data_IF_962446382161
#
_entry.id   IF_962446382161
#
_cell.length_a   1.000
_cell.length_b   1.000
_cell.length_c   1.000
_cell.angle_alpha   90.00
_cell.angle_beta   90.00
_cell.angle_gamma   90.00
#
_symmetry.space_group_name_H-M   'P 1'
#
loop_
_entity.id
_entity.type
_entity.pdbx_description
1 polymer ?
#
# COMPACT_ATOMS: atom_id res chain seq x y z
N UNK A 1 20.39 -21.33 -15.44
CA UNK A 1 21.49 -20.70 -14.68
C UNK A 1 21.43 -21.49 -13.39
N UNK A 2 22.68 -22.09 -12.59
CA UNK A 2 22.73 -23.15 -11.70
C UNK A 2 21.83 -22.18 -10.09
N UNK A 3 21.01 -23.05 -9.76
CA UNK A 3 20.47 -22.66 -8.71
C UNK A 3 21.47 -22.39 -7.45
N UNK A 4 22.12 -21.69 -6.69
CA UNK A 4 23.02 -21.58 -5.59
C UNK A 4 22.07 -21.24 -4.22
N UNK A 5 21.39 -22.35 -3.84
CA UNK A 5 21.38 -22.13 -1.95
C UNK A 5 21.89 -20.75 -1.73
N UNK A 6 21.19 -20.00 -1.53
CA UNK A 6 21.01 -18.50 -0.42
C UNK A 6 20.97 -17.31 -1.22
N UNK A 7 20.14 -17.52 -2.50
CA UNK A 7 19.31 -16.61 -3.09
C UNK A 7 20.02 -15.04 -2.84
N UNK A 8 21.39 -14.93 -3.83
CA UNK A 8 22.33 -13.97 -3.92
C UNK A 8 21.26 -12.94 -4.93
N UNK A 9 20.92 -13.90 -5.81
CA UNK A 9 20.26 -13.14 -6.61
C UNK A 9 19.10 -12.42 -6.89
N UNK A 10 18.59 -11.30 -7.57
CA UNK A 10 17.39 -10.40 -7.68
C UNK A 10 15.67 -11.57 -7.69
N UNK A 11 14.77 -11.73 -6.69
CA UNK A 11 13.98 -12.90 -7.30
C UNK A 11 13.12 -12.34 -8.51
N UNK A 12 12.54 -13.43 -9.36
CA UNK A 12 12.22 -13.42 -10.39
C UNK A 12 10.87 -13.77 -10.35
N UNK A 13 9.28 -12.73 -10.74
CA UNK A 13 8.25 -12.81 -10.41
C UNK A 13 7.59 -13.35 -11.73
N UNK A 14 6.96 -14.16 -11.54
CA UNK A 14 6.32 -14.78 -13.38
C UNK A 14 4.99 -14.06 -13.20
N UNK A 15 4.53 -13.68 -14.53
CA UNK A 15 3.30 -13.53 -14.95
C UNK A 15 1.99 -14.30 -14.27
N UNK A 16 0.61 -13.77 -14.20
CA UNK A 16 -0.14 -14.68 -13.55
C UNK A 16 -0.93 -14.90 -14.61
N UNK A 17 -0.83 -16.18 -14.68
CA UNK A 17 -1.73 -17.44 -15.88
C UNK A 17 -3.22 -17.21 -15.57
N UNK A 18 -3.81 -15.94 -15.44
CA UNK A 18 -5.30 -15.79 -14.48
C UNK A 18 -6.36 -16.30 -15.95
N UNK A 19 -5.71 -16.57 -16.58
CA UNK A 19 -6.93 -16.64 -17.94
C UNK A 19 -7.24 -18.26 -18.16
N UNK A 20 -6.47 -18.89 -17.59
CA UNK A 20 -5.97 -20.35 -17.58
C UNK A 20 -7.09 -21.11 -17.26
N UNK A 21 -7.66 -22.15 -17.50
CA UNK A 21 -8.48 -22.93 -16.28
C UNK A 21 -7.90 -23.66 -15.14
N UNK A 22 -7.02 -23.89 -15.41
CA UNK A 22 -6.20 -24.75 -14.36
C UNK A 22 -5.98 -23.63 -12.83
N UNK A 23 -5.72 -22.08 -13.60
CA UNK A 23 -5.77 -21.17 -12.48
C UNK A 23 -6.19 -20.85 -11.17
N UNK A 24 -7.93 -21.36 -11.59
CA UNK A 24 -8.91 -21.91 -10.53
C UNK A 24 -9.65 -23.13 -10.37
N UNK A 25 -8.74 -23.80 -11.04
CA UNK A 25 -8.74 -25.68 -10.20
C UNK A 25 -8.66 -25.76 -9.11
N UNK A 26 -9.76 -26.50 -8.29
CA UNK A 26 -9.55 -26.63 -6.65
C UNK A 26 -8.55 -27.69 -6.54
N UNK A 27 -8.17 -28.67 -7.13
CA UNK A 27 -7.13 -29.80 -7.22
C UNK A 27 -6.11 -28.95 -7.47
N UNK A 28 -5.77 -28.31 -8.44
CA UNK A 28 -4.53 -28.15 -8.71
C UNK A 28 -4.28 -26.75 -7.34
N UNK A 29 -5.04 -25.98 -6.57
CA UNK A 29 -4.73 -25.57 -6.17
C UNK A 29 -4.46 -25.91 -4.54
N UNK A 30 -4.88 -26.92 -4.08
CA UNK A 30 -4.74 -27.74 -3.33
C UNK A 30 -3.57 -28.44 -3.30
N UNK A 31 -2.85 -29.25 -4.11
CA UNK A 31 -2.18 -29.90 -4.58
C UNK A 31 -0.69 -28.42 -4.48
N UNK A 32 -0.56 -27.45 -4.95
CA UNK A 32 0.37 -26.08 -4.74
C UNK A 32 0.27 -25.75 -3.14
N UNK A 33 -0.70 -25.12 -2.66
CA UNK A 33 -0.56 -25.01 -0.92
C UNK A 33 -0.45 -26.01 -0.32
N UNK A 34 -0.69 -27.69 -0.87
CA UNK A 34 0.58 -28.34 -0.01
C UNK A 34 1.59 -28.68 -0.28
N UNK A 35 2.14 -28.60 -1.33
CA UNK A 35 3.68 -28.08 -1.64
C UNK A 35 3.86 -26.92 -0.96
N UNK A 36 3.89 -26.12 -0.75
CA UNK A 36 4.08 -24.66 -0.70
C UNK A 36 4.15 -24.08 1.31
N UNK A 37 3.01 -25.15 1.89
CA UNK A 37 2.93 -25.21 3.12
C UNK A 37 4.12 -25.76 3.67
N UNK A 38 3.83 -27.08 3.10
CA UNK A 38 5.38 -28.15 3.29
C UNK A 38 6.12 -27.50 3.70
N UNK A 39 7.09 -26.58 2.26
CA UNK A 39 8.24 -26.19 2.16
C UNK A 39 8.44 -24.87 3.37
N UNK A 40 7.23 -23.98 3.29
CA UNK A 40 7.51 -22.81 4.55
C UNK A 40 6.91 -23.44 5.76
N UNK A 41 6.59 -24.37 6.30
CA UNK A 41 6.69 -25.04 7.86
C UNK A 41 8.35 -25.68 8.34
N UNK A 42 8.54 -26.41 7.02
CA UNK A 42 10.01 -27.10 7.15
C UNK A 42 11.10 -25.59 7.37
N UNK A 43 10.81 -24.46 6.71
CA UNK A 43 11.82 -23.37 6.43
C UNK A 43 11.87 -22.58 8.07
N UNK A 44 10.68 -22.22 8.40
CA UNK A 44 9.71 -21.48 9.33
C UNK A 44 10.23 -19.99 9.34
N UNK A 45 11.22 -19.47 7.90
CA UNK A 45 11.91 -18.41 8.54
C UNK A 45 10.72 -16.87 8.51
N UNK A 46 9.79 -17.17 7.81
CA UNK A 46 8.70 -16.24 8.02
C UNK A 46 7.69 -15.82 9.25
N UNK A 47 8.09 -16.66 10.07
CA UNK A 47 7.46 -16.42 11.32
C UNK A 47 6.94 -15.11 11.68
N UNK A 48 7.97 -14.14 11.85
CA UNK A 48 7.87 -12.97 12.47
C UNK A 48 7.06 -11.64 11.64
N UNK A 49 6.64 -12.38 10.23
CA UNK A 49 6.34 -11.22 8.92
C UNK A 49 4.64 -10.79 9.38
N UNK A 50 3.72 -11.75 9.24
CA UNK A 50 2.49 -11.29 9.32
C UNK A 50 1.93 -12.53 9.82
N UNK A 51 0.61 -12.90 10.31
CA UNK A 51 -0.36 -13.37 11.41
C UNK A 51 -0.26 -15.00 10.15
N UNK A 52 -0.08 -15.18 8.62
CA UNK A 52 -0.02 -16.23 7.61
C UNK A 52 0.55 -17.21 8.29
N UNK A 53 1.92 -17.44 8.80
CA UNK A 53 3.05 -17.78 9.09
C UNK A 53 2.24 -18.40 10.48
N UNK A 54 2.61 -18.12 11.36
CA UNK A 54 2.71 -18.72 12.94
C UNK A 54 1.04 -19.33 12.61
N UNK A 55 -0.33 -18.73 11.84
CA UNK A 55 -1.33 -20.23 11.44
C UNK A 55 -1.21 -21.22 10.94
N UNK A 56 0.07 -20.92 9.67
CA UNK A 56 0.26 -21.95 9.33
C UNK A 56 0.71 -23.30 10.05
N UNK A 57 2.25 -22.57 10.77
CA UNK A 57 2.95 -23.39 11.51
C UNK A 57 2.19 -24.49 12.59
N UNK A 58 1.17 -22.94 13.16
CA UNK A 58 0.26 -24.29 14.16
C UNK A 58 -0.80 -25.08 13.36
N UNK A 59 -1.29 -24.71 12.14
CA UNK A 59 -1.90 -25.74 11.99
C UNK A 59 -1.76 -26.82 11.27
N UNK A 60 -0.29 -27.35 11.45
CA UNK A 60 0.63 -28.47 10.83
C UNK A 60 1.24 -28.80 12.59
N UNK A 61 2.00 -27.84 12.86
CA UNK A 61 2.38 -28.63 14.56
C UNK A 61 0.93 -29.16 15.21
N UNK A 62 -0.45 -28.86 15.11
CA UNK A 62 -1.46 -29.72 15.95
C UNK A 62 -2.37 -30.17 15.28
N UNK A 63 -1.73 -30.73 13.97
CA UNK A 63 -2.59 -32.01 13.36
C UNK A 63 -2.06 -33.25 13.61
N UNK A 64 -2.26 -34.22 13.33
CA UNK A 64 -2.44 -35.48 13.86
C UNK A 64 -1.20 -36.34 13.64
N UNK A 65 -0.63 -36.29 12.94
CA UNK A 65 0.83 -36.61 12.35
C UNK A 65 1.80 -35.22 12.96
N UNK A 66 1.26 -34.16 13.13
CA UNK A 66 2.61 -33.12 13.10
C UNK A 66 2.89 -32.66 11.96
N UNK A 67 2.69 -32.96 10.55
CA UNK A 67 2.97 -32.72 9.32
C UNK A 67 1.71 -32.72 8.55
N UNK A 68 2.03 -32.13 7.10
CA UNK A 68 0.98 -32.31 6.20
C UNK A 68 -0.47 -32.95 5.83
N UNK A 69 0.53 -34.26 5.78
CA UNK A 69 -0.61 -35.33 5.05
C UNK A 69 -1.57 -35.55 6.23
N UNK A 70 -1.62 -35.38 7.04
CA UNK A 70 -3.47 -35.12 7.88
C UNK A 70 -3.82 -34.53 8.45
N UNK A 71 -3.64 -32.55 7.55
CA UNK A 71 -4.09 -31.65 7.37
C UNK A 71 -5.33 -31.54 5.88
N UNK A 72 -6.65 -31.21 6.55
CA UNK A 72 -7.75 -31.16 5.63
C UNK A 72 -7.41 -29.98 5.09
N UNK A 73 -7.89 -30.14 3.86
CA UNK A 73 -8.09 -28.83 2.60
C UNK A 73 -8.65 -27.77 3.16
N UNK A 74 -9.43 -27.73 4.10
CA UNK A 74 -10.83 -26.94 4.69
C UNK A 74 -9.68 -26.20 5.57
N UNK A 75 -9.34 -26.53 6.18
CA UNK A 75 -8.13 -25.58 7.32
C UNK A 75 -7.16 -24.76 6.58
N UNK A 76 -7.01 -24.88 5.37
CA UNK A 76 -5.88 -23.86 5.23
C UNK A 76 -6.64 -22.24 5.08
N UNK A 77 -8.05 -22.51 4.60
CA UNK A 77 -8.87 -21.06 4.50
C UNK A 77 -8.39 -19.40 5.40
N UNK A 78 -8.01 -20.26 7.36
CA UNK A 78 -7.14 -19.05 7.99
C UNK A 78 -6.21 -18.57 7.74
N UNK A 79 -4.90 -19.10 7.08
CA UNK A 79 -3.75 -19.08 6.64
C UNK A 79 -3.79 -17.81 5.21
N UNK A 80 -5.00 -18.25 4.36
CA UNK A 80 -4.99 -17.48 2.80
C UNK A 80 -5.64 -16.00 3.94
N UNK A 81 -6.63 -16.18 4.59
CA UNK A 81 -7.26 -14.57 4.82
C UNK A 81 -6.45 -14.03 5.37
N UNK A 82 -5.33 -14.42 6.26
CA UNK A 82 -4.55 -13.89 7.10
C UNK A 82 -3.39 -13.13 6.44
N UNK A 83 -3.38 -13.42 4.73
CA UNK A 83 -1.89 -12.72 4.00
C UNK A 83 -3.03 -11.50 3.60
N UNK A 84 -2.03 -10.54 3.52
CA UNK A 84 -2.46 -8.72 3.25
C UNK A 84 -1.66 -8.47 1.69
N UNK A 85 -0.84 -9.87 0.95
CA UNK A 85 -0.49 -9.42 -0.13
C UNK A 85 0.85 -8.34 0.07
N UNK A 86 1.36 -8.27 1.16
CA UNK A 86 2.18 -7.28 1.27
C UNK A 86 3.46 -7.53 0.58
N UNK A 87 4.16 -8.87 -0.19
CA UNK A 87 5.18 -9.50 -1.09
C UNK A 87 6.25 -9.69 0.03
N UNK A 88 6.48 -9.25 1.12
CA UNK A 88 7.28 -9.34 1.88
C UNK A 88 8.68 -11.02 2.40
N UNK A 89 7.36 -11.98 2.63
CA UNK A 89 8.17 -12.81 2.21
C UNK A 89 8.67 -13.08 1.28
N UNK A 90 7.96 -13.09 -0.07
CA UNK A 90 8.20 -13.42 -1.52
C UNK A 90 10.12 -12.39 -1.70
N UNK A 91 9.55 -11.17 -1.37
CA UNK A 91 10.98 -9.95 -2.04
C UNK A 91 12.13 -9.97 -0.91
N UNK A 92 11.91 -10.62 0.03
CA UNK A 92 12.58 -10.09 1.21
C UNK A 92 13.08 -11.28 2.19
N UNK A 93 12.70 -12.36 2.06
CA UNK A 93 12.91 -12.96 3.21
C UNK A 93 13.07 -14.77 2.83
N UNK A 94 11.86 -14.66 1.69
CA UNK A 94 12.03 -16.46 1.17
C UNK A 94 13.37 -17.01 0.38
N UNK A 95 14.42 -17.64 0.51
CA UNK A 95 15.22 -18.06 -0.25
C UNK A 95 15.04 -18.98 -1.01
N UNK A 96 13.83 -19.66 -1.27
CA UNK A 96 13.37 -20.36 -2.13
C UNK A 96 12.61 -19.80 -3.58
N UNK A 97 12.12 -18.65 -3.44
CA UNK A 97 11.41 -17.78 -5.06
C UNK A 97 12.25 -18.10 -6.18
N UNK A 98 11.55 -18.19 -7.11
CA UNK A 98 12.40 -18.36 -8.42
C UNK A 98 13.47 -17.08 -8.48
N UNK A 99 14.59 -17.98 -9.41
CA UNK A 99 14.50 -19.06 -10.48
C UNK A 99 14.91 -20.16 -9.34
N UNK A 100 14.61 -19.83 -7.75
CA UNK A 100 15.09 -21.36 -7.15
C UNK A 100 14.28 -22.48 -7.82
N UNK A 101 14.35 -24.04 -7.72
CA UNK A 101 13.69 -25.14 -8.49
C UNK A 101 12.46 -25.07 -7.22
N UNK A 102 12.18 -24.64 -6.47
CA UNK A 102 11.01 -24.82 -5.51
C UNK A 102 10.35 -23.42 -5.87
N UNK A 103 10.18 -22.80 -6.36
CA UNK A 103 9.64 -21.66 -7.12
C UNK A 103 8.79 -21.07 -6.25
N UNK A 104 8.65 -21.03 -4.96
CA UNK A 104 8.01 -20.04 -3.96
C UNK A 104 6.82 -18.77 -4.48
N UNK A 105 6.05 -18.51 -4.16
CA UNK A 105 5.01 -17.56 -4.90
C UNK A 105 4.28 -17.74 -3.63
N UNK A 106 4.36 -17.24 -1.93
CA UNK A 106 3.14 -17.64 -1.28
C UNK A 106 2.38 -16.39 -1.56
N UNK A 107 2.52 -15.29 -1.82
CA UNK A 107 1.37 -14.06 -1.81
C UNK A 107 0.44 -14.41 -3.19
N UNK A 108 1.50 -14.80 -4.10
CA UNK A 108 0.19 -14.92 -5.56
C UNK A 108 -0.24 -16.27 -5.67
N UNK A 109 -0.40 -16.90 -4.35
CA UNK A 109 -0.87 -18.77 -4.48
C UNK A 109 -2.18 -18.22 -3.47
N UNK A 110 -1.77 -17.28 -2.59
CA UNK A 110 -3.06 -17.26 -1.62
C UNK A 110 -4.17 -16.04 -2.55
N UNK A 111 -3.76 -15.27 -3.33
CA UNK A 111 -4.48 -14.43 -4.43
C UNK A 111 -5.16 -15.57 -5.48
N UNK A 112 -4.48 -16.97 -6.16
CA UNK A 112 -5.04 -17.80 -6.85
C UNK A 112 -6.17 -18.67 -5.30
N UNK A 113 -5.81 -18.54 -4.64
CA UNK A 113 -7.09 -19.05 -3.85
C UNK A 113 -8.37 -18.47 -3.56
N UNK A 114 -7.92 -17.09 -3.36
CA UNK A 114 -9.03 -16.25 -3.49
C UNK A 114 -10.01 -16.27 -4.69
N UNK A 115 -8.88 -15.55 -5.72
CA UNK A 115 -9.71 -16.09 -7.13
C UNK A 115 -10.64 -17.05 -7.08
N UNK A 116 -10.40 -18.38 -6.82
CA UNK A 116 -10.85 -19.70 -7.09
C UNK A 116 -12.41 -19.37 -6.20
N UNK A 117 -12.09 -19.22 -4.94
CA UNK A 117 -13.15 -18.66 -3.99
C UNK A 117 -14.30 -17.77 -4.54
N UNK A 118 -13.78 -16.88 -5.40
CA UNK A 118 -14.51 -15.54 -6.23
C UNK A 118 -15.64 -16.39 -7.30
N UNK A 119 -14.69 -17.37 -8.11
CA UNK A 119 -15.42 -17.89 -9.32
C UNK A 119 -16.51 -19.14 -8.48
N UNK A 120 -16.27 -19.93 -7.09
CA UNK A 120 -17.38 -20.85 -6.84
C UNK A 120 -18.40 -19.74 -6.17
N UNK A 121 -18.10 -18.42 -5.95
CA UNK A 121 -19.64 -17.66 -5.71
C UNK A 121 -19.10 -17.33 -3.77
N UNK A 122 -17.99 -17.66 -3.39
CA UNK A 122 -17.60 -17.87 -1.35
C UNK A 122 -17.08 -16.46 -1.34
N UNK A 123 -17.03 -15.73 -2.10
CA UNK A 123 -16.41 -14.60 -1.59
C UNK A 123 -17.41 -13.62 -0.79
N UNK A 124 -16.87 -12.79 -0.76
CA UNK A 124 -17.52 -11.83 0.52
C UNK A 124 -18.37 -10.64 -0.68
N UNK A 125 -19.67 -10.68 -0.93
CA UNK A 125 -20.77 -9.32 -1.22
C UNK A 125 -20.05 -8.29 -0.57
N UNK A 126 -20.08 -8.14 0.81
CA UNK A 126 -19.90 -6.35 1.62
C UNK A 126 -18.66 -6.03 1.37
N UNK A 127 -17.68 -7.34 0.81
CA UNK A 127 -16.05 -6.64 0.70
C UNK A 127 -15.95 -6.13 -0.49
N UNK A 128 -16.16 -6.82 -1.54
CA UNK A 128 -17.01 -6.37 -3.24
C UNK A 128 -17.60 -5.13 -3.13
N UNK A 129 -18.32 -4.61 -2.46
CA UNK A 129 -18.97 -3.73 -2.43
C UNK A 129 -17.91 -2.39 -1.63
N UNK A 130 -17.41 -2.80 -0.66
CA UNK A 130 -16.48 -1.73 -0.16
C UNK A 130 -15.35 -1.36 -0.40
N UNK A 131 -15.00 -2.03 -1.78
CA UNK A 131 -13.74 -2.14 -2.80
C UNK A 131 -14.08 -1.34 -3.69
N UNK A 132 -15.23 -1.26 -3.90
CA UNK A 132 -15.60 -0.26 -4.96
C UNK A 132 -15.36 1.34 -4.95
N UNK A 133 -13.62 1.47 -4.58
CA UNK A 133 -13.74 3.15 -4.01
C UNK A 133 -13.89 4.45 -4.76
N UNK A 134 -13.87 4.14 -5.95
CA UNK A 134 -14.52 5.65 -6.88
C UNK A 134 -15.63 5.32 -6.74
N UNK A 135 -16.55 3.97 -6.61
CA UNK A 135 -17.95 4.61 -6.74
C UNK A 135 -18.06 5.28 -5.55
N UNK A 136 -17.91 4.55 -4.29
CA UNK A 136 -18.34 4.56 -3.10
C UNK A 136 -17.53 6.36 -2.42
N UNK A 137 -16.26 6.92 -3.41
CA UNK A 137 -15.53 7.95 -2.92
C UNK A 137 -16.75 8.86 -3.50
N UNK A 138 -17.04 9.02 -5.03
CA UNK A 138 -17.95 9.82 -5.73
C UNK A 138 -19.50 9.97 -4.83
N UNK A 139 -19.59 9.50 -4.28
CA UNK A 139 -20.81 8.88 -3.11
C UNK A 139 -20.71 9.72 -2.19
N UNK A 140 -20.07 9.18 -1.01
CA UNK A 140 -19.86 9.57 0.24
C UNK A 140 -18.63 10.68 0.07
N UNK A 141 -18.18 11.61 -0.30
CA UNK A 141 -17.75 12.52 -0.57
C UNK A 141 -18.67 13.68 -0.54
N UNK A 142 -19.84 13.55 -1.65
CA UNK A 142 -21.12 14.52 -1.60
C UNK A 142 -21.20 15.25 -0.26
N UNK A 143 -21.89 13.71 0.87
CA UNK A 143 -22.27 13.82 2.24
C UNK A 143 -21.09 13.81 3.28
N UNK A 144 -19.93 14.45 2.78
CA UNK A 144 -18.64 14.33 3.65
C UNK A 144 -18.91 14.41 5.17
N UNK A 145 -19.76 15.67 5.65
CA UNK A 145 -20.28 16.00 7.00
C UNK A 145 -20.51 14.58 7.91
N UNK A 146 -22.20 14.21 7.19
CA UNK A 146 -22.71 12.95 7.45
C UNK A 146 -21.80 11.90 7.37
N UNK A 147 -21.01 11.82 6.90
CA UNK A 147 -19.86 10.45 6.66
C UNK A 147 -18.79 10.45 7.77
N UNK A 148 -18.13 11.50 7.74
CA UNK A 148 -17.33 11.61 8.88
C UNK A 148 -17.84 11.32 10.38
N UNK A 149 -19.32 11.77 10.32
CA UNK A 149 -19.53 11.99 11.78
C UNK A 149 -20.46 10.69 11.90
N UNK A 150 -20.58 9.93 11.15
CA UNK A 150 -21.01 8.85 10.85
C UNK A 150 -19.81 7.46 11.83
N UNK A 151 -19.24 7.76 10.09
CA UNK A 151 -17.57 6.73 10.55
C UNK A 151 -16.40 6.76 12.06
N UNK A 152 -16.96 8.29 12.87
CA UNK A 152 -15.84 9.01 13.70
C UNK A 152 -15.72 7.40 14.67
N UNK A 153 -14.92 6.79 15.12
CA UNK A 153 -14.40 5.73 15.87
C UNK A 153 -14.85 6.45 17.46
N UNK A 154 -15.36 7.69 17.61
CA UNK A 154 -15.89 8.06 18.77
C UNK A 154 -17.55 8.22 18.70
N UNK A 155 -17.90 7.95 17.73
CA UNK A 155 -19.30 7.49 17.35
C UNK A 155 -19.91 5.91 18.13
N UNK A 156 -20.77 6.87 19.76
CA UNK A 156 -20.69 5.29 19.59
C UNK A 156 -22.24 4.71 19.14
N UNK A 157 -23.08 5.07 18.41
CA UNK A 157 -24.35 4.96 17.61
C UNK A 157 -24.28 4.48 16.70
N UNK A 158 -23.70 4.49 15.93
CA UNK A 158 -23.13 4.04 15.00
C UNK A 158 -22.05 3.12 14.53
N UNK A 159 -21.08 3.27 14.95
CA UNK A 159 -20.12 2.58 14.64
C UNK A 159 -20.52 0.95 15.44
N UNK A 160 -21.49 0.41 16.52
CA UNK A 160 -22.02 -0.67 16.30
C UNK A 160 -22.45 -1.38 15.51
N UNK A 161 -23.18 -0.48 14.79
CA UNK A 161 -24.50 -1.05 13.76
C UNK A 161 -23.17 -1.13 12.12
N UNK A 162 -22.13 -0.39 12.36
CA UNK A 162 -21.16 -0.94 11.07
C UNK A 162 -20.74 -1.83 11.22
N UNK A 163 -20.53 -2.43 12.65
CA UNK A 163 -19.40 -2.99 13.24
C UNK A 163 -20.26 -4.99 12.57
N UNK A 164 -21.95 -4.73 12.77
CA UNK A 164 -22.55 -5.75 12.56
C UNK A 164 -22.78 -5.99 11.31
N UNK A 165 -22.73 -4.98 10.62
CA UNK A 165 -23.52 -4.68 9.47
C UNK A 165 -22.47 -5.18 8.43
N UNK A 166 -21.50 -4.21 8.53
CA UNK A 166 -20.12 -4.19 7.56
C UNK A 166 -18.94 -5.22 7.82
N UNK A 167 -18.87 -5.39 9.12
CA UNK A 167 -17.86 -5.95 9.54
C UNK A 167 -16.51 -5.55 9.86
N UNK A 168 -16.89 -4.18 10.42
CA UNK A 168 -15.72 -3.23 10.60
C UNK A 168 -15.57 -2.96 12.05
N UNK A 169 -14.32 -3.39 12.32
CA UNK A 169 -14.16 -3.23 14.26
C UNK A 169 -14.73 -1.62 14.63
N UNK A 170 -15.39 -1.60 15.81
CA UNK A 170 -15.93 -0.10 15.93
C UNK A 170 -15.07 0.90 16.36
N UNK A 171 -13.89 0.25 16.83
CA UNK A 171 -12.58 0.92 17.35
C UNK A 171 -11.42 1.28 16.08
N UNK A 172 -11.76 0.52 14.65
CA UNK A 172 -11.03 1.01 13.78
C UNK A 172 -11.12 2.68 13.56
N UNK A 173 -9.69 3.33 13.26
CA UNK A 173 -10.28 4.98 12.50
C UNK A 173 -10.22 4.47 11.26
N UNK A 174 -11.34 4.79 10.39
CA UNK A 174 -11.70 4.72 9.11
C UNK A 174 -11.20 6.77 8.38
N UNK A 175 -10.48 6.01 7.12
CA UNK A 175 -10.18 7.48 6.52
C UNK A 175 -11.56 8.44 6.36
N UNK A 176 -11.12 9.65 6.68
CA UNK A 176 -12.09 11.08 6.24
C UNK A 176 -12.67 11.10 4.82
N UNK A 177 -13.96 11.56 4.72
CA UNK A 177 -14.03 11.38 3.12
C UNK A 177 -14.14 13.58 2.80
N UNK A 178 -13.74 13.70 2.03
CA UNK A 178 -13.90 15.23 1.62
C UNK A 178 -14.88 15.99 0.37
N UNK A 179 -15.70 16.71 0.43
CA UNK A 179 -16.25 17.09 -0.20
C UNK A 179 -15.90 17.27 -2.00
N UNK A 180 -14.65 18.37 -1.50
CA UNK A 180 -13.85 18.63 -2.87
C UNK A 180 -12.99 17.67 -2.67
N UNK A 181 -12.77 17.17 -3.73
CA UNK A 181 -11.77 15.85 -4.59
C UNK A 181 -10.94 16.92 -5.00
N UNK A 182 -9.57 15.84 -4.74
CA UNK A 182 -8.38 16.20 -5.36
C UNK A 182 -8.15 16.82 -6.88
N UNK A 183 -8.97 15.56 -7.72
CA UNK A 183 -9.41 16.40 -9.50
C UNK A 183 -9.72 17.43 -9.40
N UNK A 184 -11.03 17.57 -8.65
CA UNK A 184 -11.95 19.35 -8.27
C UNK A 184 -11.19 20.17 -8.38
N UNK A 185 -10.17 20.04 -7.58
CA UNK A 185 -9.57 20.91 -6.83
C UNK A 185 -8.50 21.46 -7.82
N UNK A 186 -7.88 20.53 -8.85
CA UNK A 186 -6.93 20.55 -10.11
C UNK A 186 -7.48 21.54 -10.88
N UNK A 187 -8.62 21.34 -11.33
CA UNK A 187 -9.76 21.02 -12.77
C UNK A 187 -9.96 22.46 -12.70
N UNK A 188 -10.45 23.09 -11.66
CA UNK A 188 -10.87 24.12 -10.77
C UNK A 188 -9.52 25.25 -10.96
N UNK A 189 -8.26 24.92 -10.95
CA UNK A 189 -6.77 25.67 -11.21
C UNK A 189 -6.37 25.41 -12.56
N UNK A 190 -6.97 24.75 -13.61
CA UNK A 190 -6.41 24.85 -14.79
C UNK A 190 -5.77 23.63 -15.12
N UNK A 191 -5.71 22.68 -14.20
CA UNK A 191 -5.16 21.05 -13.97
C UNK A 191 -3.86 21.47 -14.88
N UNK A 192 -2.63 22.29 -14.71
CA UNK A 192 -1.60 22.23 -15.22
C UNK A 192 -0.97 23.45 -14.61
N UNK A 193 -0.08 23.66 -13.64
CA UNK A 193 1.11 24.34 -13.17
C UNK A 193 2.08 24.72 -14.13
N UNK A 194 1.99 25.86 -15.20
CA UNK A 194 2.33 25.95 -16.23
C UNK A 194 3.32 27.19 -16.00
N UNK A 195 3.80 27.34 -15.51
CA UNK A 195 5.23 28.52 -15.12
C UNK A 195 6.40 28.12 -14.93
N UNK A 196 6.69 27.31 -15.48
CA UNK A 196 8.20 26.20 -15.01
C UNK A 196 9.02 26.13 -16.58
N UNK A 197 10.33 26.33 -16.63
CA UNK A 197 11.32 25.82 -17.96
C UNK A 197 10.86 24.23 -18.25
N UNK A 198 10.10 23.99 -18.88
CA UNK A 198 9.40 22.24 -19.49
C UNK A 198 10.46 21.32 -19.58
N UNK A 199 11.58 21.53 -18.49
CA UNK A 199 12.84 20.38 -18.74
C UNK A 199 12.06 18.87 -18.20
N UNK A 200 11.42 19.08 -17.12
CA UNK A 200 10.82 18.13 -16.46
C UNK A 200 9.03 17.89 -16.46
N UNK A 201 8.52 16.83 -16.85
CA UNK A 201 7.11 16.62 -16.87
C UNK A 201 6.58 15.36 -16.06
N UNK A 202 5.59 15.83 -14.96
CA UNK A 202 4.80 14.86 -14.58
C UNK A 202 3.74 14.18 -14.62
N UNK A 203 2.79 13.14 -14.73
CA UNK A 203 1.39 13.06 -14.66
C UNK A 203 0.89 12.45 -13.05
N UNK A 204 0.55 13.35 -11.84
CA UNK A 204 0.26 12.79 -10.74
C UNK A 204 -1.14 11.48 -10.90
N UNK A 205 -0.74 10.29 -10.61
CA UNK A 205 -2.05 9.61 -10.30
C UNK A 205 -2.12 9.44 -9.08
N UNK A 206 -3.59 10.48 -8.39
CA UNK A 206 -3.68 10.83 -7.13
C UNK A 206 -4.14 9.86 -6.05
N UNK A 207 -4.40 8.31 -6.71
CA UNK A 207 -4.80 7.41 -6.23
C UNK A 207 -6.06 7.96 -5.87
N UNK A 208 -7.19 6.80 -5.38
CA UNK A 208 -8.66 6.89 -4.51
C UNK A 208 -8.56 7.70 -3.51
N UNK A 209 -7.47 7.39 -2.78
CA UNK A 209 -7.11 8.16 -1.43
C UNK A 209 -6.92 9.35 -1.63
N UNK A 210 -5.71 9.77 -2.32
CA UNK A 210 -5.61 11.34 -1.95
C UNK A 210 -6.84 12.07 -2.42
N UNK A 211 -7.61 11.30 -3.59
CA UNK A 211 -8.49 12.12 -3.94
C UNK A 211 -10.03 12.26 -3.42
N UNK A 212 -10.40 11.14 -2.45
CA UNK A 212 -11.49 10.97 -1.72
C UNK A 212 -11.32 11.81 -0.42
N UNK A 213 -10.51 11.03 0.07
CA UNK A 213 -9.40 11.32 1.91
C UNK A 213 -8.80 11.77 2.09
N UNK A 214 -7.92 12.63 1.14
CA UNK A 214 -6.78 13.76 1.50
C UNK A 214 -6.24 14.33 0.51
N UNK A 215 -7.35 14.77 -0.24
CA UNK A 215 -6.80 16.00 -1.27
C UNK A 215 -6.19 16.84 -1.11
N UNK A 216 -5.54 17.37 0.41
CA UNK A 216 -4.72 18.27 0.36
C UNK A 216 -3.30 17.82 0.25
N UNK A 217 -3.13 16.47 0.36
CA UNK A 217 -2.01 15.40 -0.03
C UNK A 217 -0.93 15.71 -1.84
N UNK A 218 -2.67 16.03 -2.80
CA UNK A 218 -2.18 16.37 -3.86
C UNK A 218 -1.90 17.32 -4.15
N UNK A 219 -2.76 18.49 -3.68
CA UNK A 219 -2.49 19.90 -3.24
C UNK A 219 -1.13 20.27 -3.47
N UNK A 220 -0.45 19.58 -1.95
CA UNK A 220 1.05 20.21 -1.27
C UNK A 220 1.95 19.23 -2.32
N UNK A 221 1.77 17.99 -2.81
CA UNK A 221 2.63 17.88 -4.16
C UNK A 221 2.79 18.50 -5.41
N UNK A 222 1.68 19.03 -5.28
CA UNK A 222 1.57 20.00 -6.69
C UNK A 222 2.59 20.79 -6.54
N UNK A 223 2.10 21.74 -5.17
CA UNK A 223 2.84 23.17 -4.82
C UNK A 223 4.84 22.63 -4.75
N UNK A 224 5.01 21.48 -4.40
CA UNK A 224 6.00 20.86 -4.00
C UNK A 224 7.18 20.41 -5.00
N UNK A 225 6.13 20.09 -5.85
CA UNK A 225 6.68 19.71 -7.32
C UNK A 225 7.00 21.08 -8.50
N UNK A 226 6.47 21.99 -7.97
CA UNK A 226 6.51 23.38 -8.31
C UNK A 226 7.56 23.99 -8.33
N UNK A 227 7.45 24.24 -6.75
CA UNK A 227 8.90 25.06 -6.43
C UNK A 227 10.33 23.81 -6.93
N UNK A 228 10.46 22.26 -7.10
CA UNK A 228 10.87 22.13 -7.80
C UNK A 228 11.30 22.20 -9.42
N UNK A 229 10.33 22.80 -9.79
CA UNK A 229 10.73 22.98 -11.29
C UNK A 229 10.56 22.31 -12.12
N UNK A 230 8.99 21.18 -11.55
CA UNK A 230 8.66 20.11 -12.51
C UNK A 230 6.94 20.98 -12.85
N UNK A 231 6.95 20.50 -13.81
CA UNK A 231 5.63 20.66 -14.46
C UNK A 231 4.87 19.53 -14.06
N UNK A 232 3.86 19.74 -13.20
CA UNK A 232 2.57 19.07 -12.83
C UNK A 232 1.29 18.65 -13.31
N UNK A 233 0.25 17.50 -14.17
CA UNK A 233 -0.67 17.43 -14.64
C UNK A 233 -1.43 16.47 -13.63
N UNK A 234 -2.48 16.46 -13.77
CA UNK A 234 -3.27 15.70 -12.50
C UNK A 234 -3.68 14.36 -13.81
N UNK A 235 -3.93 13.40 -13.32
CA UNK A 235 -4.38 12.30 -14.34
C UNK A 235 -4.68 10.94 -13.77
N UNK A 236 -6.14 11.20 -13.78
CA UNK A 236 -7.01 10.19 -12.64
C UNK A 236 -8.68 9.63 -13.44
N UNK A 237 -8.08 8.29 -13.93
CA UNK A 237 -9.25 7.74 -14.58
C UNK A 237 -10.05 6.43 -13.33
N UNK A 238 -9.96 6.22 -12.20
CA UNK A 238 -10.01 5.64 -11.74
C UNK A 238 -8.79 4.74 -10.44
N UNK A 239 -9.26 3.99 -9.90
CA UNK A 239 -8.52 3.55 -8.45
C UNK A 239 -7.37 2.55 -9.52
N UNK A 240 -5.90 1.90 -9.45
CA UNK A 240 -5.45 0.93 -9.34
C UNK A 240 -6.39 -0.36 -9.44
N UNK A 241 -6.81 -0.71 -8.88
CA UNK A 241 -7.15 -1.33 -8.35
C UNK A 241 -6.84 -2.84 -7.71
N UNK A 242 -5.49 -2.09 -5.91
CA UNK A 242 -5.10 -2.69 -5.01
C UNK A 242 -6.27 -3.68 -4.54
N UNK A 243 -7.68 -3.05 -3.96
CA UNK A 243 -8.50 -3.49 -3.35
C UNK A 243 -9.31 -4.92 -3.80
N UNK A 244 -9.11 -4.54 -5.20
CA UNK A 244 -9.87 -6.03 -5.48
C UNK A 244 -9.11 -7.07 -6.31
N UNK A 245 -7.88 -6.83 -5.96
CA UNK A 245 -6.45 -7.48 -6.19
C UNK A 245 -6.25 -8.36 -4.38
N UNK A 246 -6.64 -7.89 -3.52
CA UNK A 246 -6.76 -7.72 -2.19
C UNK A 246 -8.02 -9.39 -2.24
N UNK A 247 -9.04 -9.34 -2.99
CA UNK A 247 -10.22 -9.71 -2.89
C UNK A 247 -10.36 -10.70 -3.80
N UNK A 248 -8.98 -11.29 -4.60
CA UNK A 248 -8.90 -12.07 -5.90
C UNK A 248 -9.72 -11.69 -7.35
N UNK A 249 -9.88 -10.90 -7.43
CA UNK A 249 -10.91 -9.79 -8.40
C UNK A 249 -9.59 -9.54 -9.64
N UNK A 250 -9.15 -10.69 -10.35
CA UNK A 250 -8.44 -10.12 -11.69
C UNK A 250 -9.12 -10.14 -12.70
N UNK A 251 -10.66 -10.12 -12.72
CA UNK A 251 -10.91 -9.80 -13.70
C UNK A 251 -10.77 -7.90 -13.85
N UNK A 252 -11.85 -7.79 -12.79
CA UNK A 252 -11.63 -6.33 -12.22
C UNK A 252 -10.50 -5.22 -12.61
N UNK A 253 -9.12 -5.75 -11.79
CA UNK A 253 -7.78 -5.43 -11.91
C UNK A 253 -7.66 -5.31 -13.48
N UNK A 254 -7.86 -6.48 -14.44
CA UNK A 254 -7.62 -6.57 -15.76
C UNK A 254 -8.35 -5.13 -16.65
N UNK A 255 -9.38 -4.81 -16.21
CA UNK A 255 -10.29 -4.18 -17.08
C UNK A 255 -9.72 -2.83 -16.67
N UNK A 256 -9.63 -2.06 -15.32
CA UNK A 256 -9.16 -1.29 -14.92
C UNK A 256 -7.68 -0.86 -15.50
N UNK A 257 -6.60 -2.11 -15.42
CA UNK A 257 -5.37 -1.98 -16.14
C UNK A 257 -5.15 -1.57 -17.76
N UNK A 258 -5.84 -2.09 -18.59
CA UNK A 258 -6.51 -1.52 -19.60
C UNK A 258 -7.05 -0.25 -20.24
N UNK A 259 -8.10 0.14 -19.23
CA UNK A 259 -8.52 1.28 -19.53
C UNK A 259 -7.43 2.58 -19.59
N UNK A 260 -6.91 2.39 -18.14
CA UNK A 260 -5.67 3.25 -17.36
C UNK A 260 -4.91 3.58 -18.62
N UNK A 261 -4.44 2.62 -18.88
CA UNK A 261 -3.05 2.66 -19.34
C UNK A 261 -3.18 2.92 -20.73
N UNK A 262 -4.10 2.69 -21.80
CA UNK A 262 -4.89 3.24 -23.04
C UNK A 262 -4.92 4.94 -22.58
N UNK A 263 -5.53 5.46 -21.72
CA UNK A 263 -5.90 6.89 -21.59
C UNK A 263 -4.35 7.55 -21.00
N UNK A 264 -3.58 7.05 -20.11
CA UNK A 264 -2.59 7.69 -19.64
C UNK A 264 -1.62 7.61 -21.16
N UNK A 265 -1.70 6.89 -22.13
CA UNK A 265 -0.60 6.62 -23.22
C UNK A 265 -0.01 8.14 -23.93
N UNK A 266 -1.31 9.05 -24.11
CA UNK A 266 -0.54 10.45 -24.60
C UNK A 266 -0.07 11.07 -23.88
N UNK A 267 -0.05 11.06 -22.83
CA UNK A 267 0.81 11.59 -21.52
C UNK A 267 2.09 10.95 -21.64
N UNK A 268 2.27 9.37 -21.39
CA UNK A 268 3.79 9.31 -21.82
C UNK A 268 4.39 9.69 -23.18
N UNK A 269 3.31 9.81 -24.38
CA UNK A 269 4.25 9.98 -25.52
C UNK A 269 4.87 11.59 -25.48
N UNK A 270 3.99 12.47 -24.75
CA UNK A 270 4.35 14.00 -24.19
C UNK A 270 5.70 14.04 -23.35
N UNK A 271 6.38 12.76 -23.08
CA UNK A 271 7.38 12.55 -22.04
C UNK A 271 6.99 12.56 -20.28
N UNK A 272 5.56 12.62 -20.20
CA UNK A 272 5.53 12.75 -18.71
C UNK A 272 5.83 11.33 -18.36
N UNK A 273 6.56 11.66 -17.35
CA UNK A 273 6.65 10.22 -16.50
C UNK A 273 5.24 10.17 -14.92
N UNK A 274 4.83 9.41 -15.07
CA UNK A 274 3.44 8.82 -14.05
C UNK A 274 3.64 8.82 -12.81
N UNK A 275 3.61 9.77 -11.60
CA UNK A 275 4.37 9.65 -10.00
C UNK A 275 2.71 9.14 -9.35
N UNK A 276 3.20 8.32 -8.54
CA UNK A 276 1.96 7.93 -7.39
C UNK A 276 1.87 8.85 -6.04
N UNK A 277 0.72 8.85 -5.40
CA UNK A 277 0.89 9.34 -3.75
C UNK A 277 0.92 8.54 -2.95
N UNK A 278 0.75 7.06 -3.16
CA UNK A 278 0.58 5.53 -2.20
C UNK A 278 1.69 4.38 -3.12
N UNK A 279 2.09 3.79 -2.32
CA UNK A 279 3.01 3.07 -2.95
C UNK A 279 1.92 1.87 -3.27
N UNK A 280 0.74 1.54 -2.93
CA UNK A 280 0.55 0.34 -3.19
C UNK A 280 -0.13 0.94 -4.85
N UNK A 281 -0.41 1.79 -4.81
CA UNK A 281 -0.61 1.77 -6.15
C UNK A 281 0.39 2.14 -7.28
N UNK A 282 1.62 2.47 -7.24
CA UNK A 282 3.05 2.18 -7.72
C UNK A 282 3.38 1.27 -7.67
N UNK A 283 2.86 0.29 -6.67
CA UNK A 283 3.23 -1.10 -6.73
C UNK A 283 2.44 -1.77 -7.72
N UNK A 284 1.16 -1.46 -7.92
CA UNK A 284 0.30 -1.69 -8.78
C UNK A 284 0.57 -1.64 -10.39
N UNK A 285 0.80 -0.16 -10.73
CA UNK A 285 0.75 0.24 -12.02
C UNK A 285 2.56 -0.35 -12.42
N UNK A 286 3.56 -0.56 -11.67
CA UNK A 286 5.14 -0.84 -11.61
C UNK A 286 5.20 -2.84 -11.70
N UNK A 287 4.72 -2.91 -11.56
CA UNK A 287 4.49 -4.54 -11.31
C UNK A 287 3.13 -5.18 -11.38
N UNK A 288 2.56 -5.25 -10.52
CA UNK A 288 1.62 -6.22 -10.61
C UNK A 288 0.59 -6.02 -12.26
N UNK A 289 0.65 -5.10 -12.24
CA UNK A 289 -0.61 -5.23 -14.01
C UNK A 289 0.47 -5.43 -14.70
N UNK A 290 1.80 -5.42 -14.82
CA UNK A 290 2.50 -6.24 -15.97
C UNK A 290 2.54 -8.07 -15.79
N UNK A 291 2.07 -8.43 -14.44
CA UNK A 291 2.17 -9.68 -14.45
C UNK A 291 0.69 -10.18 -14.90
N UNK A 292 -0.34 -9.39 -14.56
CA UNK A 292 -1.53 -9.79 -14.98
C UNK A 292 -2.02 -9.99 -16.64
N UNK A 293 -1.27 -8.39 -17.36
CA UNK A 293 -1.45 -8.31 -18.93
C UNK A 293 0.05 -8.34 -19.31
N UNK A 294 -0.01 -9.57 -18.85
CA UNK A 294 1.89 -9.50 -20.03
C UNK A 294 2.22 -9.05 -21.64
N UNK A 295 1.38 -9.20 -22.29
CA UNK A 295 0.81 -9.31 -23.48
C UNK A 295 0.65 -7.85 -23.92
N UNK A 296 0.42 -6.99 -22.67
CA UNK A 296 -0.05 -5.57 -23.22
C UNK A 296 0.81 -4.38 -23.37
N UNK A 297 1.28 -3.99 -24.50
CA UNK A 297 2.19 -2.70 -24.08
C UNK A 297 1.92 -1.45 -24.02
N UNK A 298 0.63 -1.03 -23.87
CA UNK A 298 0.32 0.11 -22.77
C UNK A 298 0.52 0.02 -21.41
N UNK A 299 0.40 -0.94 -20.97
CA UNK A 299 0.53 -1.38 -19.17
C UNK A 299 1.95 -1.68 -19.81
N UNK A 300 2.75 -1.99 -20.39
CA UNK A 300 4.43 -2.30 -20.26
C UNK A 300 4.79 -0.73 -20.07
N UNK A 301 4.43 -0.09 -21.34
CA UNK A 301 4.97 1.44 -21.25
C UNK A 301 4.65 2.02 -19.98
N UNK A 302 3.36 2.04 -19.40
CA UNK A 302 3.01 2.88 -18.03
C UNK A 302 4.21 2.51 -16.86
N UNK A 303 4.36 0.99 -17.43
CA UNK A 303 5.08 0.14 -15.95
C UNK A 303 6.15 0.97 -15.80
N UNK A 304 7.00 1.30 -16.77
CA UNK A 304 8.74 1.57 -17.13
C UNK A 304 8.49 3.04 -16.94
N UNK A 305 7.48 3.96 -17.13
CA UNK A 305 7.23 5.45 -16.91
C UNK A 305 6.21 5.70 -15.84
N UNK A 306 6.40 4.68 -14.79
CA UNK A 306 5.37 4.55 -13.07
C UNK A 306 6.34 5.40 -12.51
N UNK A 307 6.77 5.94 -11.25
CA UNK A 307 7.64 6.19 -10.21
C UNK A 307 6.97 6.53 -8.90
N UNK A 308 6.78 5.88 -7.67
CA UNK A 308 6.71 6.35 -6.58
C UNK A 308 7.13 8.27 -6.42
N UNK A 309 6.55 8.85 -5.44
CA UNK A 309 6.72 10.18 -5.89
C UNK A 309 7.74 10.05 -4.77
N UNK A 310 8.14 9.84 -3.66
CA UNK A 310 9.73 9.97 -3.10
C UNK A 310 10.48 9.15 -3.93
N UNK A 311 10.27 8.39 -5.02
CA UNK A 311 11.63 7.63 -5.80
C UNK A 311 11.76 8.75 -6.64
N UNK A 312 10.60 9.09 -7.20
CA UNK A 312 10.46 10.70 -8.49
C UNK A 312 11.83 11.82 -7.62
N UNK A 313 11.25 12.01 -6.89
CA UNK A 313 11.98 13.19 -6.12
C UNK A 313 13.68 13.09 -5.73
N UNK A 314 13.39 11.93 -5.18
CA UNK A 314 15.25 11.05 -5.34
C UNK A 314 15.58 11.07 -6.72
N UNK A 315 15.58 11.06 -7.47
CA UNK A 315 15.87 11.03 -9.12
C UNK A 315 16.40 11.95 -9.77
N UNK A 316 15.36 12.98 -8.87
CA UNK A 316 15.46 14.67 -9.49
C UNK A 316 16.49 15.16 -8.70
N UNK A 317 16.52 15.01 -7.33
CA UNK A 317 17.76 15.33 -6.80
C UNK A 317 19.60 14.63 -6.95
N UNK A 318 19.22 13.43 -7.27
CA UNK A 318 20.43 13.10 -8.54
C UNK A 318 21.09 14.02 -9.43
N UNK A 319 20.05 14.75 -10.57
CA UNK A 319 20.33 15.12 -11.33
C UNK A 319 20.12 16.56 -11.29
N UNK A 320 20.00 17.21 -10.00
CA UNK A 320 20.38 18.42 -9.93
C UNK A 320 20.97 18.28 -8.14
N UNK A 321 21.35 19.02 -7.86
CA UNK A 321 21.85 18.50 -6.28
C UNK A 321 21.47 20.26 -5.60
N UNK A 322 21.50 20.71 -6.57
CA UNK A 322 20.83 22.48 -6.36
C UNK A 322 19.32 22.82 -5.45
N UNK A 323 18.71 21.54 -5.73
CA UNK A 323 17.04 21.49 -4.94
C UNK A 323 17.27 21.16 -3.51
N UNK A 324 18.22 21.43 -2.59
CA UNK A 324 18.52 20.77 -1.67
C UNK A 324 18.60 22.19 -0.95
N UNK A 325 18.48 23.19 -1.75
CA UNK A 325 18.93 25.07 -1.05
C UNK A 325 17.49 25.36 -1.09
N UNK A 326 16.06 24.77 -1.59
CA UNK A 326 14.85 24.78 -1.61
C UNK A 326 14.58 24.14 -0.14
N UNK A 327 15.12 23.79 0.91
CA UNK A 327 14.83 23.45 1.86
C UNK A 327 15.47 23.78 2.93
N UNK A 328 14.91 24.04 3.98
CA UNK A 328 15.08 24.40 5.14
C UNK A 328 14.73 24.08 6.55
N UNK A 329 15.18 23.58 7.73
CA UNK A 329 14.69 22.92 8.38
C UNK A 329 14.93 24.11 9.68
N UNK A 330 14.63 25.04 10.85
CA UNK A 330 15.10 25.88 11.68
C UNK A 330 14.10 25.35 12.69
N UNK A 331 14.47 24.10 13.06
CA UNK A 331 13.68 23.85 14.13
C UNK A 331 14.72 22.17 14.38
N UNK A 332 13.97 21.87 15.67
CA UNK A 332 15.03 20.70 16.39
C UNK A 332 14.34 19.71 16.27
N UNK A 333 12.81 19.73 16.16
CA UNK A 333 12.37 18.42 15.90
C UNK A 333 12.28 17.22 15.13
N UNK A 334 12.35 16.25 15.55
CA UNK A 334 12.78 14.75 14.44
C UNK A 334 11.65 14.31 14.02
N UNK A 335 11.52 13.26 12.90
CA UNK A 335 10.74 12.32 12.35
C UNK A 335 11.51 11.17 12.64
N UNK A 336 10.03 10.39 13.11
CA UNK A 336 9.78 9.06 12.89
C UNK A 336 9.83 8.43 11.61
N UNK A 337 10.01 7.73 10.66
CA UNK A 337 9.74 7.10 9.17
C UNK A 337 9.55 5.90 9.34
N UNK A 338 8.03 5.24 9.38
CA UNK A 338 7.58 3.79 9.03
C UNK A 338 7.56 3.49 7.47
N UNK A 339 8.40 2.59 7.27
CA UNK A 339 8.88 2.34 5.78
C UNK A 339 7.63 1.12 5.09
N UNK A 340 6.72 1.75 4.50
CA UNK A 340 5.89 0.39 4.31
C UNK A 340 6.14 -0.77 3.47
N UNK A 341 5.28 -1.46 3.92
CA UNK A 341 5.72 -3.22 2.96
C UNK A 341 5.33 -2.99 1.58
N UNK A 342 4.51 -1.98 0.82
CA UNK A 342 4.13 -2.00 -0.94
C UNK A 342 5.44 -0.82 -1.15
N UNK A 343 6.00 -0.10 -0.51
CA UNK A 343 6.95 0.74 -0.92
C UNK A 343 8.42 -0.25 -0.70
N UNK A 344 8.71 -1.13 -0.03
CA UNK A 344 9.60 -2.04 0.17
C UNK A 344 9.33 -3.31 -0.91
N UNK A 345 8.01 -3.46 -1.12
CA UNK A 345 7.74 -4.34 -1.98
C UNK A 345 8.56 -4.53 -3.52
N UNK A 346 8.75 -2.81 -3.63
CA UNK A 346 9.37 -2.58 -5.19
C UNK A 346 10.66 -2.57 -5.33
N UNK A 347 11.43 -2.79 -4.64
CA UNK A 347 12.78 -3.34 -4.34
C UNK A 347 13.19 -1.87 -4.52
N UNK A 348 13.01 -0.89 -4.51
CA UNK A 348 13.84 0.87 -4.87
C UNK A 348 14.54 1.42 -3.63
N UNK A 349 14.59 0.53 -2.36
CA UNK A 349 15.68 0.97 -1.23
C UNK A 349 14.52 2.16 -0.40
N UNK A 350 15.28 2.72 0.54
CA UNK A 350 14.15 3.36 1.47
C UNK A 350 14.03 4.86 0.71
N UNK A 351 13.36 5.00 -0.21
CA UNK A 351 13.13 6.34 -1.30
C UNK A 351 12.72 7.24 -0.19
N UNK A 352 11.39 7.39 0.77
CA UNK A 352 11.27 8.30 1.54
C UNK A 352 12.34 8.77 2.54
N UNK A 353 12.99 7.96 3.31
CA UNK A 353 14.62 8.78 3.84
C UNK A 353 15.19 9.16 2.70
N UNK A 354 15.58 8.61 1.99
CA UNK A 354 16.71 8.92 1.19
C UNK A 354 15.83 10.75 0.70
N UNK A 355 14.87 10.62 0.29
CA UNK A 355 14.22 12.31 0.28
C UNK A 355 14.06 12.79 1.15
N UNK A 356 13.77 12.30 2.22
CA UNK A 356 14.10 13.34 3.77
C UNK A 356 15.46 13.88 4.04
N UNK A 357 16.17 13.49 3.79
CA UNK A 357 17.62 13.99 3.63
C UNK A 357 17.90 14.72 2.77
N UNK A 358 17.21 15.40 1.96
CA UNK A 358 17.60 16.62 0.64
C UNK A 358 17.15 17.48 1.97
N UNK A 359 16.66 17.78 3.22
CA UNK A 359 15.99 18.74 3.89
C UNK A 359 17.19 18.26 4.68
N UNK A 360 18.37 20.09 4.70
CA UNK A 360 19.25 19.72 6.07
C UNK A 360 19.06 19.86 7.42
N UNK A 361 19.65 18.83 8.21
CA UNK A 361 19.83 18.86 9.75
C UNK A 361 18.23 18.28 9.99
N UNK A 362 17.67 17.69 9.46
CA UNK A 362 15.99 16.72 9.79
C UNK A 362 16.90 16.01 10.28
N UNK A 363 16.77 15.78 11.58
CA UNK A 363 17.21 14.19 12.09
C UNK A 363 15.50 12.94 11.89
N UNK A 364 16.27 12.03 11.37
CA UNK A 364 14.97 11.51 10.89
C UNK A 364 15.30 9.67 11.59
N UNK A 365 15.02 9.13 12.52
CA UNK A 365 14.60 7.92 12.53
C UNK A 365 14.01 7.01 11.77
N UNK A 366 14.73 5.59 11.46
CA UNK A 366 13.63 4.53 10.79
C UNK A 366 13.18 3.18 10.92
N UNK A 367 11.80 2.82 10.73
CA UNK A 367 11.28 1.45 11.54
C UNK A 367 11.20 1.10 10.39
N UNK A 368 11.76 -0.21 10.08
CA UNK A 368 11.27 -1.25 8.68
C UNK A 368 10.57 -2.51 9.18
N UNK A 369 9.01 -2.46 9.87
CA UNK A 369 8.72 -3.41 10.53
C UNK A 369 7.13 -3.51 9.87
N UNK A 370 6.44 -4.61 9.81
CA UNK A 370 4.78 -4.29 9.19
C UNK A 370 3.84 -3.76 10.27
N UNK A 371 3.27 -2.63 9.92
CA UNK A 371 2.33 -1.77 10.87
C UNK A 371 1.35 -2.37 11.53
N UNK A 372 0.98 -3.49 10.80
CA UNK A 372 -0.16 -4.34 10.76
C UNK A 372 -1.41 -3.87 10.30
N UNK A 373 -1.45 -2.62 9.23
CA UNK A 373 -3.20 -2.29 8.60
C UNK A 373 -3.66 -3.24 7.81
N UNK A 374 -2.43 -3.62 7.00
CA UNK A 374 -3.21 -4.99 5.91
C UNK A 374 -4.09 -4.37 5.18
N UNK A 375 -4.05 -2.77 4.80
CA UNK A 375 -5.10 -2.34 4.09
C UNK A 375 -6.51 -2.74 4.74
N UNK A 376 -7.96 -3.15 4.18
CA UNK A 376 -9.16 -3.22 4.09
C UNK A 376 -8.44 -4.52 5.89
N UNK A 377 -8.00 -5.35 5.32
CA UNK A 377 -7.91 -6.26 6.71
C UNK A 377 -7.52 -5.95 7.56
N UNK A 378 -7.13 -4.82 8.19
CA UNK A 378 -6.74 -4.85 9.52
C UNK A 378 -7.98 -3.60 9.98
N UNK A 379 -8.75 -3.40 9.43
CA UNK A 379 -9.83 -2.87 9.78
C UNK A 379 -11.16 -3.92 10.26
N UNK A 380 -10.94 -4.88 9.52
CA UNK A 380 -11.88 -5.77 9.62
C UNK A 380 -12.31 -5.97 11.17
N UNK A 381 -13.43 -6.17 11.69
CA UNK A 381 -13.98 -6.80 13.23
C UNK A 381 -13.17 -8.02 13.65
N UNK A 382 -12.82 -8.88 12.65
CA UNK A 382 -12.22 -10.48 13.08
C UNK A 382 -10.69 -10.20 13.00
N UNK A 383 -10.18 -9.29 12.61
CA UNK A 383 -8.66 -9.26 12.51
C UNK A 383 -7.94 -7.42 13.18
N UNK A 384 -9.11 -7.15 13.90
CA UNK A 384 -8.34 -5.66 13.94
C UNK A 384 -7.49 -5.70 15.47
N UNK A 385 -7.71 -6.72 16.43
CA UNK A 385 -7.18 -6.62 17.54
C UNK A 385 -5.49 -7.68 16.99
N UNK A 386 -5.49 -8.67 15.84
CA UNK A 386 -4.50 -9.32 15.75
C UNK A 386 -3.50 -8.03 14.74
N UNK A 387 -4.25 -7.30 13.83
CA UNK A 387 -3.47 -5.73 13.12
C UNK A 387 -2.73 -5.01 14.28
N UNK A 388 -3.29 -4.87 15.43
CA UNK A 388 -2.72 -4.46 16.48
C UNK A 388 -1.97 -5.12 17.03
N UNK A 389 -1.54 -6.46 17.22
CA UNK A 389 -0.75 -7.62 17.78
C UNK A 389 0.58 -7.16 16.76
N UNK A 390 0.26 -7.47 15.21
CA UNK A 390 1.32 -7.32 14.60
C UNK A 390 2.03 -5.97 14.32
N UNK A 391 0.95 -4.91 14.74
CA UNK A 391 1.74 -3.46 14.24
C UNK A 391 2.42 -3.45 15.84
N UNK A 392 2.51 -3.88 17.03
CA UNK A 392 3.16 -3.67 18.24
C UNK A 392 4.51 -3.14 18.69
N UNK A 393 5.10 -4.08 17.64
CA UNK A 393 6.41 -3.85 18.05
C UNK A 393 6.86 -2.40 17.19
N UNK A 394 6.25 -2.05 16.08
CA UNK A 394 6.35 -0.49 15.47
C UNK A 394 5.90 0.84 16.26
N UNK A 395 4.51 0.55 17.31
CA UNK A 395 4.34 1.50 18.02
C UNK A 395 5.23 1.21 19.32
N UNK A 396 5.57 0.36 19.64
CA UNK A 396 7.10 0.62 21.22
C UNK A 396 8.30 1.30 20.40
N UNK A 397 8.72 1.15 19.77
CA UNK A 397 9.94 1.27 18.96
C UNK A 397 9.33 3.08 18.50
N UNK A 398 8.14 3.63 17.90
CA UNK A 398 8.00 4.66 18.11
C UNK A 398 8.19 5.27 19.50
N UNK A 399 8.01 4.79 20.63
CA UNK A 399 7.36 5.31 21.87
C UNK A 399 9.30 5.35 22.26
N UNK A 400 9.98 4.61 22.02
CA UNK A 400 11.18 5.03 22.11
C UNK A 400 12.08 5.82 21.73
N UNK A 401 11.91 5.99 20.65
CA UNK A 401 12.57 7.06 19.70
C UNK A 401 12.32 8.41 19.94
N UNK A 402 10.70 9.02 20.52
CA UNK A 402 10.08 10.07 21.20
C UNK A 402 10.37 11.11 20.03
N UNK A 403 10.64 10.96 18.77
CA UNK A 403 10.57 12.03 17.72
C UNK A 403 9.35 12.51 17.53
N UNK A 404 9.24 13.78 17.77
CA UNK A 404 7.87 14.87 17.52
C UNK A 404 7.17 14.27 16.21
N UNK A 405 7.58 13.69 15.21
CA UNK A 405 6.48 13.63 13.92
C UNK A 405 6.81 11.82 13.67
N UNK A 406 5.45 11.39 13.39
CA UNK A 406 5.96 10.11 12.91
C UNK A 406 5.08 10.43 11.69
N UNK A 407 5.20 9.44 10.62
CA UNK A 407 5.17 9.59 9.57
C UNK A 407 5.26 8.03 8.51
N UNK A 408 4.58 7.61 7.44
CA UNK A 408 4.64 6.35 7.30
C UNK A 408 4.52 7.03 5.23
N UNK A 409 5.03 6.20 4.40
CA UNK A 409 4.68 6.13 3.10
C UNK A 409 3.07 5.85 2.95
N UNK A 410 2.74 5.08 3.28
CA UNK A 410 1.44 4.90 3.27
C UNK A 410 0.86 5.77 4.34
N UNK A 411 -0.44 6.39 4.43
CA UNK A 411 -1.01 7.67 4.96
C UNK A 411 -1.78 6.78 6.04
N UNK A 412 -2.45 5.63 5.44
CA UNK A 412 -3.06 4.62 6.17
C UNK A 412 -2.35 3.75 7.58
N UNK A 413 -1.06 3.41 7.03
CA UNK A 413 -0.31 2.69 8.23
C UNK A 413 0.16 3.83 9.47
N UNK A 414 0.40 4.85 9.02
CA UNK A 414 0.54 6.17 9.76
C UNK A 414 -0.45 6.17 11.08
N UNK A 415 -1.95 6.29 10.67
CA UNK A 415 -3.09 6.28 11.44
C UNK A 415 -2.92 5.16 12.38
N UNK A 416 -2.72 3.93 11.74
CA UNK A 416 -2.63 2.70 12.68
C UNK A 416 -2.11 2.09 13.33
N UNK A 417 -0.34 3.18 13.24
CA UNK A 417 0.68 3.23 14.33
C UNK A 417 0.12 3.73 15.33
N UNK A 418 -0.38 4.86 15.19
CA UNK A 418 -0.66 5.55 16.13
C UNK A 418 -2.12 5.13 16.92
N UNK A 419 -2.95 4.44 16.36
CA UNK A 419 -4.11 4.43 17.28
C UNK A 419 -2.81 2.57 18.13
N UNK A 420 -2.09 2.10 17.69
CA UNK A 420 -1.42 1.16 18.45
C UNK A 420 -0.86 1.37 19.15
N UNK A 421 0.54 3.06 19.22
CA UNK A 421 0.97 3.90 20.67
C UNK A 421 -0.03 4.26 21.43
N UNK A 422 -1.71 4.45 21.02
CA UNK A 422 -2.60 5.16 21.88
C UNK A 422 -3.06 3.99 22.99
N UNK A 423 -2.87 2.51 22.53
CA UNK A 423 -3.27 1.46 23.40
C UNK A 423 -1.94 0.96 23.75
N UNK A 424 -1.11 1.11 23.86
CA UNK A 424 0.15 0.84 24.91
C UNK A 424 0.02 1.83 26.05
N UNK A 425 -0.15 0.88 27.30
CA UNK A 425 -0.09 1.45 28.31
C UNK A 425 1.52 2.33 29.17
N UNK A 426 0.82 2.82 29.98
CA UNK A 426 1.89 4.07 30.68
C UNK A 426 2.22 4.78 29.73
N UNK A 427 1.70 5.92 28.98
CA UNK A 427 2.76 7.01 28.29
C UNK A 427 2.02 8.05 27.94
N UNK A 428 2.77 9.27 27.91
CA UNK A 428 1.56 10.36 27.60
C UNK A 428 2.44 10.93 26.61
N UNK A 429 3.32 10.47 25.78
CA UNK A 429 3.44 10.66 24.29
C UNK A 429 3.40 10.47 23.14
N UNK A 430 2.53 11.76 22.73
CA UNK A 430 1.63 11.69 21.41
C UNK A 430 2.30 12.42 20.18
N UNK A 431 2.90 11.13 19.00
CA UNK A 431 3.63 12.29 17.86
C UNK A 431 2.16 12.86 17.02
N UNK A 432 2.72 14.29 16.80
CA UNK A 432 2.13 14.53 15.21
C UNK A 432 2.25 13.69 14.42
N UNK A 433 1.17 12.92 13.44
CA UNK A 433 0.91 12.65 12.40
C UNK A 433 1.17 12.98 11.16
N UNK A 434 2.02 13.11 10.58
CA UNK A 434 2.08 13.73 9.32
C UNK A 434 1.64 12.65 8.21
N UNK A 435 0.80 13.23 7.54
CA UNK A 435 0.44 11.96 6.28
C UNK A 435 0.43 11.50 5.59
N UNK A 436 1.67 12.29 4.62
CA UNK A 436 3.14 11.34 3.75
C UNK A 436 4.35 12.26 3.96
N UNK A 437 5.72 11.40 3.55
CA UNK A 437 6.67 12.43 3.75
C UNK A 437 7.15 13.66 2.92
N UNK A 438 6.43 13.62 1.93
CA UNK A 438 6.51 14.99 1.02
C UNK A 438 5.95 16.00 1.61
N UNK A 439 5.12 16.25 2.95
CA UNK A 439 4.59 17.14 3.51
C UNK A 439 5.67 18.12 4.21
N UNK A 440 6.88 16.84 4.57
CA UNK A 440 8.31 17.20 5.07
C UNK A 440 8.70 18.54 4.05
N UNK A 441 8.78 18.55 2.74
CA UNK A 441 9.53 18.98 1.89
C UNK A 441 8.89 20.28 1.93
N UNK A 442 7.39 20.20 2.01
CA UNK A 442 6.54 21.45 2.08
C UNK A 442 6.63 22.25 2.95
N UNK A 443 6.48 21.85 4.40
CA UNK A 443 7.14 22.30 5.75
C UNK A 443 8.53 23.49 5.37
N UNK A 444 9.16 22.32 4.93
CA UNK A 444 11.09 22.82 4.80
C UNK A 444 10.86 24.42 3.97
N UNK A 445 9.74 24.09 3.00
CA UNK A 445 10.09 25.20 1.79
C UNK A 445 8.83 26.26 1.71
N UNK A 446 8.39 26.34 3.33
CA UNK A 446 7.45 27.46 3.75
C UNK A 446 6.21 27.87 2.29
N UNK A 447 5.66 26.21 2.46
CA UNK A 447 4.41 26.07 1.77
C UNK A 447 3.55 25.53 2.89
N UNK A 448 2.18 26.30 2.71
CA UNK A 448 1.25 26.16 3.80
C UNK A 448 0.46 24.85 4.02
N UNK A 449 0.75 24.27 4.89
CA UNK A 449 -0.46 23.10 5.37
C UNK A 449 -1.42 23.81 6.04
N UNK A 450 -2.34 23.74 5.12
CA UNK A 450 -3.77 24.24 5.72
C UNK A 450 -4.31 22.91 6.62
N UNK A 451 -4.21 22.57 7.76
CA UNK A 451 -4.42 21.42 8.77
C UNK A 451 -6.06 22.10 8.79
N UNK A 452 -6.61 21.15 8.61
CA UNK A 452 -8.27 21.40 8.82
C UNK A 452 -8.60 20.59 10.21
N UNK A 453 -7.57 21.16 11.31
CA UNK A 453 -8.06 21.64 12.59
C UNK A 453 -9.40 22.03 12.89
N UNK A 454 -10.76 22.30 12.34
CA UNK A 454 -11.71 22.57 13.23
C UNK A 454 -12.02 21.23 13.75
#
# INVERSE_FOLDING_TARGET
>A
MKSKEGGLGAPVRHPLKWEETDFTDQKEIDVELRRVFDICHGCRRCFNLCESFPKLFDLIDESKSGELDTVKSEDFKPVVDACTLCDMCFMTKCPYVPPHEFNLDFPHLMLRYRAMERKEKLNSTIDDELTKTDRNGRVLSKFSKFINWSTSNKNKLTRPVMEKLLQINKEAELPKYYKKTFVQTADEKGNKNSKVNNINKVAIFPTCFVNYNNPQLGTIAQEVLKKLNVESKVFYEGCCGMPQLEGGDLKAVAEKAKNISRLVKPLIQEGYKIISLVPSCSLMLKFEWPLILPNNDDVKNLSKATFDICEYIVELKKKNDNISKIFNWNNSDGVTVHVSCHSRAQNIGNKAVEMLKIIPDLKIDVIERCSGHGGSWGVKKKNFTMALKVGKPVARKTLQIKNRYLVSECPLAGVHVRQGVEKLENHDFKPIIISHPIEFLALASNIQITNDKK
#
